data_IF_043284419356
#
_entry.id   IF_043284419356
#
_cell.length_a   1.000
_cell.length_b   1.000
_cell.length_c   1.000
_cell.angle_alpha   90.00
_cell.angle_beta   90.00
_cell.angle_gamma   90.00
#
_symmetry.space_group_name_H-M   'P 1'
#
loop_
_entity.id
_entity.type
_entity.pdbx_description
1 polymer ?
#
# COMPACT_ATOMS: atom_id res chain seq x y z
N UNK A 1 6.85 5.72 21.65
CA UNK A 1 7.70 6.48 21.10
C UNK A 1 8.81 5.82 20.71
N UNK A 2 8.82 5.68 19.80
CA UNK A 2 10.40 4.88 18.43
C UNK A 2 9.70 5.64 17.22
N UNK A 3 10.07 6.77 16.82
CA UNK A 3 11.23 7.04 15.79
C UNK A 3 11.61 6.09 14.55
N UNK A 4 10.31 6.64 13.92
CA UNK A 4 11.06 7.76 12.70
C UNK A 4 11.85 6.87 11.99
N UNK A 5 11.65 5.30 11.77
CA UNK A 5 12.84 4.71 10.71
C UNK A 5 12.43 4.86 9.08
N UNK A 6 12.79 6.05 9.09
CA UNK A 6 13.01 6.41 7.04
C UNK A 6 12.07 5.64 6.20
N UNK A 7 11.26 6.31 5.82
CA UNK A 7 10.54 6.09 4.59
C UNK A 7 11.52 5.25 3.45
N UNK A 8 11.06 4.20 3.45
CA UNK A 8 11.73 2.61 2.23
C UNK A 8 12.86 2.17 2.64
N UNK A 9 13.37 2.45 3.75
CA UNK A 9 14.85 1.69 3.91
C UNK A 9 15.20 0.54 4.69
N UNK A 10 14.23 0.71 5.73
CA UNK A 10 14.61 -0.59 7.17
C UNK A 10 14.11 -2.02 7.00
N UNK A 11 13.43 -2.50 5.73
CA UNK A 11 13.01 -3.77 5.64
C UNK A 11 14.07 -4.45 4.40
N UNK A 12 14.54 -4.05 3.54
CA UNK A 12 15.29 -4.55 2.65
C UNK A 12 16.84 -4.85 3.26
N UNK A 13 17.09 -5.84 3.13
CA UNK A 13 18.28 -6.30 3.69
C UNK A 13 18.05 -6.56 4.98
N UNK A 14 19.66 -6.85 6.17
CA UNK A 14 19.72 -7.53 7.22
C UNK A 14 18.87 -6.84 8.17
N UNK A 15 18.76 -5.74 8.40
CA UNK A 15 17.49 -5.24 9.55
C UNK A 15 16.00 -5.93 9.01
N UNK A 16 15.65 -5.73 8.10
CA UNK A 16 14.64 -6.83 8.19
C UNK A 16 13.92 -7.87 7.91
N UNK A 17 15.58 -8.39 8.18
CA UNK A 17 15.45 -10.21 8.50
C UNK A 17 15.38 -10.53 10.02
N UNK A 18 16.14 -9.01 10.71
CA UNK A 18 15.97 -9.15 12.08
C UNK A 18 14.98 -8.99 12.51
N UNK A 19 14.01 -7.67 12.36
CA UNK A 19 12.47 -7.24 12.52
C UNK A 19 11.95 -8.70 12.67
N UNK A 20 11.66 -9.53 11.63
CA UNK A 20 10.98 -10.34 10.67
C UNK A 20 11.16 -11.83 11.57
N UNK A 21 12.51 -12.14 12.23
CA UNK A 21 12.53 -12.84 13.38
C UNK A 21 11.74 -12.84 14.20
N UNK A 22 12.36 -11.39 15.02
CA UNK A 22 11.78 -10.86 16.45
C UNK A 22 10.23 -11.06 16.57
N UNK A 23 9.75 -10.76 15.43
CA UNK A 23 7.86 -10.16 15.21
C UNK A 23 7.61 -12.36 15.31
N UNK A 24 8.83 -13.20 14.38
CA UNK A 24 8.13 -14.63 14.05
C UNK A 24 8.23 -15.12 15.82
N UNK A 25 9.54 -14.78 16.91
CA UNK A 25 9.05 -15.26 17.79
C UNK A 25 7.97 -15.02 18.96
N UNK A 26 7.76 -13.18 18.79
CA UNK A 26 6.37 -12.78 19.32
C UNK A 26 5.10 -13.59 18.99
N UNK A 27 4.96 -13.81 17.65
CA UNK A 27 3.86 -14.16 17.34
C UNK A 27 4.11 -15.97 18.02
N UNK A 28 5.05 -16.43 17.86
CA UNK A 28 5.07 -17.59 18.97
C UNK A 28 4.08 -18.08 20.40
N UNK A 29 4.73 -16.87 21.01
CA UNK A 29 4.38 -16.75 22.06
C UNK A 29 2.88 -16.47 22.30
N UNK A 30 1.77 -16.46 21.16
CA UNK A 30 0.46 -15.57 21.20
C UNK A 30 -0.07 -16.82 20.25
N UNK A 31 0.07 -17.69 19.59
CA UNK A 31 -0.16 -18.23 18.54
C UNK A 31 -0.65 -19.36 18.92
N UNK A 32 -1.89 -20.18 18.71
CA UNK A 32 -2.30 -21.77 19.05
C UNK A 32 -0.98 -22.59 18.16
N UNK A 33 -1.27 -23.63 19.02
CA UNK A 33 0.11 -24.54 18.46
C UNK A 33 -0.06 -24.99 17.29
N UNK A 34 -1.11 -24.95 16.39
CA UNK A 34 -1.70 -25.37 15.16
C UNK A 34 -1.07 -24.52 14.46
N UNK A 35 -1.16 -23.51 14.55
CA UNK A 35 -0.91 -22.19 13.72
C UNK A 35 0.87 -21.90 13.83
N UNK A 36 1.68 -22.06 14.72
CA UNK A 36 2.76 -21.81 14.44
C UNK A 36 3.80 -21.46 13.12
N UNK A 37 3.35 -23.03 12.96
CA UNK A 37 4.24 -23.30 11.64
C UNK A 37 4.05 -22.55 10.09
N UNK A 38 2.72 -21.86 10.39
CA UNK A 38 2.71 -21.04 9.07
C UNK A 38 3.18 -19.39 9.37
N UNK A 39 3.12 -19.23 10.33
CA UNK A 39 3.65 -17.63 10.79
C UNK A 39 5.23 -17.93 11.24
N UNK A 40 6.28 -18.23 10.18
CA UNK A 40 7.37 -18.23 10.52
C UNK A 40 8.25 -16.58 10.45
N UNK A 41 9.51 -16.80 9.94
CA UNK A 41 10.35 -15.57 9.97
C UNK A 41 10.29 -15.08 8.58
N UNK A 42 10.12 -16.69 7.64
CA UNK A 42 9.86 -16.43 5.69
C UNK A 42 8.74 -15.63 5.64
N UNK A 43 7.40 -15.90 6.49
CA UNK A 43 6.26 -15.34 6.15
C UNK A 43 6.21 -14.20 6.85
N UNK A 44 7.05 -13.75 7.92
CA UNK A 44 6.90 -12.24 8.19
C UNK A 44 7.33 -11.60 7.47
N UNK A 45 8.67 -11.88 7.21
CA UNK A 45 9.26 -10.66 5.76
C UNK A 45 8.35 -10.90 4.95
N UNK A 46 8.20 -11.79 4.11
CA UNK A 46 7.23 -11.80 3.13
C UNK A 46 6.27 -10.95 3.18
N UNK A 47 5.70 -11.12 4.31
CA UNK A 47 4.48 -10.15 4.84
C UNK A 47 5.29 -8.38 4.53
N UNK A 48 5.98 -8.35 5.38
CA UNK A 48 6.69 -6.55 5.10
C UNK A 48 7.39 -6.19 4.06
N UNK A 49 6.94 -6.80 3.36
CA UNK A 49 8.23 -6.58 2.07
C UNK A 49 7.03 -6.10 1.10
N UNK A 50 5.35 -6.88 1.29
CA UNK A 50 4.23 -7.26 0.48
C UNK A 50 3.81 -5.54 0.75
N UNK A 51 3.80 -5.02 1.95
CA UNK A 51 3.39 -4.30 2.44
C UNK A 51 4.01 -2.77 1.87
N UNK A 52 5.27 -2.91 1.69
CA UNK A 52 6.08 -1.71 1.17
C UNK A 52 5.79 -2.21 -0.07
N UNK A 53 5.73 -3.12 -0.79
CA UNK A 53 5.30 -3.08 -2.38
C UNK A 53 3.67 -2.45 -2.30
N UNK A 54 2.58 -3.05 -1.77
CA UNK A 54 1.95 -1.68 -2.03
C UNK A 54 1.95 -0.42 -2.02
N UNK A 55 2.49 -0.54 -0.66
CA UNK A 55 3.12 1.21 -0.64
C UNK A 55 3.40 2.30 -1.47
N UNK A 56 4.64 1.67 -1.96
CA UNK A 56 5.22 1.86 -3.36
C UNK A 56 4.16 2.36 -4.69
N UNK A 57 3.20 1.28 -5.23
CA UNK A 57 2.39 0.81 -5.72
C UNK A 57 1.55 2.37 -5.53
N UNK A 58 0.88 2.70 -4.03
CA UNK A 58 0.20 3.28 -3.72
C UNK A 58 0.56 5.15 -3.98
N UNK A 59 1.92 5.47 -4.00
CA UNK A 59 2.73 6.17 -4.71
C UNK A 59 2.82 6.62 -5.51
N UNK A 60 3.05 5.49 -6.44
CA UNK A 60 2.75 5.60 -7.95
C UNK A 60 1.47 5.93 -8.69
N UNK A 61 0.07 5.25 -7.68
CA UNK A 61 -1.42 6.18 -8.02
C UNK A 61 -1.32 7.49 -7.79
N UNK A 62 -1.52 7.97 -6.61
CA UNK A 62 -0.70 8.89 -6.58
C UNK A 62 -0.20 9.76 -7.54
N UNK A 63 0.70 9.73 -7.97
CA UNK A 63 1.43 10.43 -9.06
C UNK A 63 0.24 10.95 -10.06
N UNK A 64 -0.03 9.49 -10.60
CA UNK A 64 -0.53 9.01 -12.02
C UNK A 64 -1.92 9.06 -12.26
N UNK A 65 -2.66 10.30 -10.82
CA UNK A 65 -4.21 10.59 -10.40
C UNK A 65 -3.77 11.92 -9.94
N UNK A 66 -2.78 12.69 -10.49
CA UNK A 66 -2.74 14.23 -10.11
C UNK A 66 -3.36 14.50 -8.30
N UNK A 67 -3.41 13.42 -7.64
CA UNK A 67 -3.37 13.40 -6.18
C UNK A 67 -2.41 14.48 -5.30
N UNK A 68 -1.09 14.00 -5.59
CA UNK A 68 -0.34 15.30 -4.86
C UNK A 68 -0.24 16.22 -4.89
N UNK A 69 -1.14 17.52 -5.97
CA UNK A 69 -1.12 18.67 -6.62
C UNK A 69 -2.25 18.26 -5.72
N UNK A 70 -3.51 17.81 -5.62
CA UNK A 70 -4.66 18.41 -4.65
C UNK A 70 -4.21 18.21 -3.15
N UNK A 71 -3.54 17.52 -3.18
CA UNK A 71 -2.64 17.45 -1.02
C UNK A 71 -1.89 18.49 -0.70
N UNK A 72 -1.93 19.33 -1.53
CA UNK A 72 -1.03 20.66 -1.19
C UNK A 72 -2.04 21.63 -0.37
N UNK A 73 -3.04 21.41 -0.43
CA UNK A 73 -4.42 22.15 0.14
C UNK A 73 -4.99 21.29 1.20
N UNK A 74 -4.82 21.83 2.55
CA UNK A 74 -6.11 21.04 3.05
C UNK A 74 -7.30 20.42 2.74
N UNK A 75 -7.73 19.68 2.77
CA UNK A 75 -9.27 18.69 1.93
C UNK A 75 -9.66 17.88 3.44
N UNK A 76 -11.13 17.35 2.87
CA UNK A 76 -11.79 15.99 3.59
C UNK A 76 -11.65 15.26 1.77
N UNK A 77 -11.45 13.88 2.23
CA UNK A 77 -11.39 13.01 0.92
C UNK A 77 -12.31 13.85 -0.20
N UNK A 78 -13.52 14.04 0.06
CA UNK A 78 -14.02 14.89 -1.39
C UNK A 78 -13.64 15.61 -1.54
N UNK A 79 -13.40 16.85 -0.98
CA UNK A 79 -12.65 17.88 -1.75
C UNK A 79 -11.56 17.71 -2.27
N UNK A 80 -10.75 16.60 -1.71
CA UNK A 80 -9.77 16.09 -2.23
C UNK A 80 -9.91 15.23 -3.80
N UNK A 81 -11.02 14.59 -3.81
CA UNK A 81 -11.28 14.00 -5.01
C UNK A 81 -11.51 14.87 -5.83
N UNK A 82 -12.51 15.96 -5.53
CA UNK A 82 -13.63 17.14 -6.49
C UNK A 82 -11.59 18.08 -7.39
N UNK A 83 -10.70 18.40 -5.94
CA UNK A 83 -9.46 19.15 -6.70
C UNK A 83 -8.96 18.11 -7.83
N UNK A 84 -8.94 16.86 -7.43
CA UNK A 84 -8.34 15.87 -8.68
C UNK A 84 -8.91 15.24 -9.74
N UNK A 85 -9.97 15.99 -10.07
CA UNK A 85 -10.70 15.30 -10.62
C UNK A 85 -11.65 14.10 -11.25
N UNK A 86 -11.05 13.61 -9.65
CA UNK A 86 -11.95 12.27 -9.70
C UNK A 86 -13.42 12.03 -9.35
N UNK A 87 -14.18 10.64 -10.00
CA UNK A 87 -15.25 10.37 -10.05
C UNK A 87 -15.60 10.07 -8.57
N UNK A 88 -16.77 11.06 -8.17
CA UNK A 88 -17.22 11.04 -6.61
C UNK A 88 -17.69 9.98 -5.75
N UNK A 89 -18.25 9.25 -6.24
CA UNK A 89 -18.86 8.11 -5.81
C UNK A 89 -17.96 6.82 -5.60
N UNK A 90 -17.20 6.10 -6.93
CA UNK A 90 -15.95 4.44 -6.95
C UNK A 90 -15.08 5.30 -6.09
N UNK A 91 -14.64 6.45 -5.95
CA UNK A 91 -13.39 6.52 -5.55
C UNK A 91 -13.30 6.80 -4.21
N UNK A 92 -14.43 7.42 -3.18
CA UNK A 92 -14.09 7.99 -2.39
C UNK A 92 -13.92 6.73 -1.38
N UNK A 93 -14.14 5.64 -0.78
CA UNK A 93 -13.58 4.59 -0.41
C UNK A 93 -11.88 4.02 -0.55
N UNK A 94 -11.93 4.05 -2.05
CA UNK A 94 -10.30 3.41 -1.97
C UNK A 94 -9.32 4.93 -1.84
N UNK A 95 -9.72 6.11 -1.90
CA UNK A 95 -9.04 7.40 -1.46
C UNK A 95 -8.82 7.70 0.23
N UNK A 96 -10.13 7.41 0.66
CA UNK A 96 -10.04 7.53 2.00
C UNK A 96 -8.72 6.13 2.76
N UNK A 97 -8.90 5.08 2.46
CA UNK A 97 -8.05 4.25 2.30
C UNK A 97 -6.46 4.76 2.06
N UNK A 98 -6.15 5.24 1.20
CA UNK A 98 -5.18 6.02 0.42
C UNK A 98 -4.69 7.21 1.26
N UNK A 99 -5.27 7.75 1.65
CA UNK A 99 -5.25 9.07 2.39
C UNK A 99 -4.91 8.23 4.20
N UNK A 100 -5.10 7.65 4.74
CA UNK A 100 -5.28 7.06 5.96
C UNK A 100 -3.70 6.40 5.86
N UNK A 101 -3.61 5.66 4.63
CA UNK A 101 -2.84 4.98 4.54
C UNK A 101 -0.90 5.62 4.72
N UNK A 102 -1.02 6.88 3.76
CA UNK A 102 -0.02 7.93 3.64
C UNK A 102 0.25 8.68 5.00
N UNK A 103 -0.90 8.96 5.78
CA UNK A 103 -0.77 9.64 6.68
C UNK A 103 -0.65 8.94 7.80
N UNK A 104 -0.67 7.65 8.15
CA UNK A 104 -0.55 6.16 9.27
C UNK A 104 1.30 6.43 8.47
N UNK A 105 1.76 6.99 7.45
CA UNK A 105 3.23 7.00 7.08
C UNK A 105 3.85 8.47 7.12
N UNK A 106 3.53 9.08 8.20
CA UNK A 106 3.70 10.35 8.89
C UNK A 106 3.39 11.37 7.19
N UNK A 107 3.50 10.99 6.10
CA UNK A 107 3.17 11.72 4.87
C UNK A 107 2.70 12.99 4.78
N UNK A 108 1.26 12.45 5.10
CA UNK A 108 0.41 13.42 5.34
C UNK A 108 0.12 13.89 7.19
N UNK A 109 -0.02 15.81 7.05
CA UNK A 109 -0.94 16.13 7.97
C UNK A 109 -1.92 15.62 8.11
N UNK A 110 -2.50 15.52 9.64
CA UNK A 110 -3.81 15.17 10.58
C UNK A 110 -4.04 16.27 10.96
N UNK A 111 -4.45 17.56 10.95
CA UNK A 111 -4.62 18.77 11.63
C UNK A 111 -5.71 17.88 12.98
N UNK A 112 -5.21 18.56 14.16
CA UNK A 112 -5.77 17.99 15.40
C UNK A 112 -6.68 19.35 15.41
N UNK A 113 -7.86 19.12 15.72
CA UNK A 113 -9.41 19.66 16.22
C UNK A 113 -10.49 19.88 15.16
N UNK A 114 -9.98 19.83 13.71
CA UNK A 114 -11.26 19.80 13.28
C UNK A 114 -11.60 18.73 12.05
N UNK A 115 -12.35 17.66 13.24
CA UNK A 115 -12.50 16.35 12.59
C UNK A 115 -11.79 15.57 12.19
N UNK A 116 -11.87 14.15 12.35
CA UNK A 116 -11.29 13.03 11.75
C UNK A 116 -11.42 13.11 10.18
N UNK A 117 -10.55 13.27 9.27
CA UNK A 117 -10.90 13.10 8.19
C UNK A 117 -10.18 14.40 7.02
N UNK A 118 -9.14 14.75 7.55
CA UNK A 118 -8.85 16.17 6.82
C UNK A 118 -7.14 16.10 6.60
N UNK A 119 -7.10 15.80 5.72
CA UNK A 119 -5.77 15.68 5.52
C UNK A 119 -4.75 16.16 4.65
N UNK A 120 -3.59 16.78 4.41
CA UNK A 120 -2.34 17.69 3.80
C UNK A 120 -1.02 17.54 3.97
N UNK A 121 -0.74 17.05 2.23
CA UNK A 121 1.30 16.73 2.32
C UNK A 121 1.78 17.55 3.46
N UNK A 122 2.54 17.11 3.69
CA UNK A 122 3.76 17.50 4.76
C UNK A 122 4.60 17.99 4.09
N UNK A 123 5.25 17.30 2.38
CA UNK A 123 5.43 17.83 1.48
C UNK A 123 5.79 16.90 0.80
N UNK A 124 6.76 17.08 -0.70
CA UNK A 124 6.70 16.52 -2.04
C UNK A 124 6.67 15.09 -1.49
N UNK A 125 5.74 14.24 -2.21
CA UNK A 125 5.99 12.48 -1.95
C UNK A 125 7.01 11.85 -2.11
N UNK A 126 7.50 10.49 -1.93
CA UNK A 126 8.75 10.16 -1.66
C UNK A 126 8.14 9.42 -3.13
N UNK A 127 9.35 9.53 -4.46
CA UNK A 127 9.10 8.34 -5.50
C UNK A 127 10.43 7.22 -5.20
N UNK A 128 9.64 6.11 -5.35
CA UNK A 128 9.89 4.89 -4.74
C UNK A 128 9.39 3.56 -5.59
N UNK A 129 10.25 2.85 -6.29
CA UNK A 129 10.61 2.09 -7.03
C UNK A 129 10.12 0.71 -6.58
N UNK A 130 8.51 0.20 -7.07
CA UNK A 130 8.13 -1.21 -6.19
C UNK A 130 8.87 -1.87 -6.92
N UNK A 131 9.54 -2.36 -8.02
CA UNK A 131 10.80 -3.68 -8.47
C UNK A 131 11.79 -4.09 -7.78
N UNK A 132 12.25 -3.37 -7.15
CA UNK A 132 13.08 -3.61 -6.21
C UNK A 132 12.80 -4.25 -4.70
N UNK A 133 11.86 -3.55 -4.50
CA UNK A 133 11.02 -4.89 -3.11
C UNK A 133 10.33 -6.22 -3.92
N UNK A 134 9.60 -6.20 -4.91
CA UNK A 134 9.59 -7.66 -5.92
C UNK A 134 10.80 -8.39 -6.09
N UNK A 135 11.94 -7.60 -6.87
CA UNK A 135 12.95 -8.45 -6.58
C UNK A 135 13.64 -8.89 -5.68
N UNK A 136 13.45 -8.68 -4.33
CA UNK A 136 13.75 -8.93 -2.94
C UNK A 136 12.97 -10.24 -2.37
N UNK A 137 11.92 -10.34 -2.86
CA UNK A 137 10.75 -10.98 -2.54
C UNK A 137 11.19 -12.08 -3.65
N UNK A 138 11.70 -11.81 -4.78
CA UNK A 138 11.53 -13.51 -5.46
C UNK A 138 12.67 -14.12 -5.08
N UNK A 139 13.95 -13.57 -4.46
CA UNK A 139 15.09 -13.65 -4.03
C UNK A 139 14.73 -14.35 -2.55
N UNK A 140 13.63 -14.24 -1.62
CA UNK A 140 13.29 -14.51 -0.27
C UNK A 140 12.75 -16.05 -0.65
N UNK A 141 11.18 -15.70 -1.57
CA UNK A 141 10.20 -16.96 -1.54
C UNK A 141 9.19 -16.75 -2.38
N UNK A 142 9.21 -17.62 -3.58
CA UNK A 142 8.56 -17.83 -5.39
C UNK A 142 6.68 -17.91 -4.51
N UNK A 143 6.58 -17.95 -3.32
CA UNK A 143 4.97 -18.37 -3.04
C UNK A 143 4.09 -17.62 -2.92
N UNK A 144 5.14 -16.09 -2.72
CA UNK A 144 3.68 -14.72 -2.63
C UNK A 144 3.87 -13.89 -3.70
N UNK A 145 4.85 -14.49 -4.99
CA UNK A 145 4.42 -13.79 -6.66
C UNK A 145 3.37 -13.68 -7.39
N UNK A 146 1.71 -14.46 -6.68
CA UNK A 146 0.93 -14.63 -7.43
C UNK A 146 0.58 -12.92 -6.46
N UNK A 147 0.54 -12.67 -5.34
CA UNK A 147 0.44 -11.32 -4.81
C UNK A 147 0.71 -10.53 -5.22
N UNK A 148 2.10 -10.54 -5.78
CA UNK A 148 2.14 -9.22 -6.58
C UNK A 148 2.03 -9.06 -7.83
N UNK A 149 1.94 -9.80 -8.48
CA UNK A 149 1.09 -9.97 -9.81
C UNK A 149 -0.26 -9.91 -9.60
N UNK A 150 -0.95 -9.72 -8.96
CA UNK A 150 -2.02 -8.96 -8.41
C UNK A 150 -2.33 -7.68 -7.98
N UNK A 151 -1.37 -7.51 -7.46
CA UNK A 151 -1.56 -5.85 -6.91
C UNK A 151 -0.64 -5.00 -7.91
N UNK A 152 0.31 -5.34 -8.69
CA UNK A 152 0.84 -5.09 -9.69
C UNK A 152 -0.12 -4.15 -10.74
N UNK A 153 -0.75 -5.45 -11.01
CA UNK A 153 -1.86 -5.31 -12.23
C UNK A 153 -3.65 -4.61 -11.82
N UNK A 154 -3.71 -4.66 -10.57
CA UNK A 154 -4.48 -3.42 -10.02
C UNK A 154 -3.96 -2.27 -10.02
N UNK A 155 -3.24 -2.47 -9.32
CA UNK A 155 -2.66 -0.45 -9.04
C UNK A 155 -2.48 0.30 -11.11
N UNK A 156 -1.89 -0.46 -11.76
CA UNK A 156 -2.01 0.05 -13.63
C UNK A 156 -3.60 0.53 -13.17
N UNK A 157 -4.46 -0.45 -13.29
CA UNK A 157 -6.10 0.25 -13.77
C UNK A 157 -6.60 1.12 -12.56
N UNK A 158 -6.19 1.16 -11.44
CA UNK A 158 -6.57 2.28 -10.32
C UNK A 158 -6.60 3.43 -10.40
N UNK A 159 -5.78 4.19 -11.57
CA UNK A 159 -6.32 5.48 -11.54
C UNK A 159 -7.29 5.37 -12.68
N UNK A 160 -7.83 4.88 -13.53
CA UNK A 160 -8.76 4.75 -14.61
C UNK A 160 -10.21 4.38 -13.79
N UNK A 161 -10.12 3.68 -12.87
CA UNK A 161 -11.04 3.45 -11.66
C UNK A 161 -11.39 3.93 -11.40
N UNK A 162 -10.26 5.19 -10.14
CA UNK A 162 -10.84 6.86 -9.60
C UNK A 162 -10.96 7.93 -10.88
N UNK A 163 -11.13 7.65 -11.40
CA UNK A 163 -11.65 8.43 -12.89
C UNK A 163 -12.80 8.05 -13.11
N UNK A 164 -13.67 7.00 -12.81
CA UNK A 164 -14.76 6.40 -12.84
C UNK A 164 -14.67 5.71 -14.81
N UNK A 165 -13.71 5.56 -15.19
CA UNK A 165 -13.48 4.98 -16.98
C UNK A 165 -13.46 3.56 -16.99
N UNK A 166 -13.22 2.93 -15.74
CA UNK A 166 -13.63 1.50 -15.66
C UNK A 166 -14.21 1.00 -14.22
N UNK A 167 -15.13 -0.37 -14.47
CA UNK A 167 -15.45 -0.83 -13.00
C UNK A 167 -14.66 -1.18 -12.58
N UNK A 168 -14.97 -1.68 -10.76
CA UNK A 168 -14.32 -2.36 -10.21
C UNK A 168 -13.94 -3.84 -10.73
N UNK A 169 -14.80 -4.25 -11.07
CA UNK A 169 -15.13 -5.51 -11.58
C UNK A 169 -14.24 -5.92 -12.83
N UNK A 170 -14.26 -5.05 -13.77
CA UNK A 170 -13.12 -4.98 -14.76
C UNK A 170 -11.75 -5.40 -14.74
N UNK A 171 -11.27 -4.53 -13.71
CA UNK A 171 -10.02 -4.33 -13.28
C UNK A 171 -9.76 -5.91 -12.53
N UNK A 172 -10.15 -6.22 -11.75
CA UNK A 172 -10.37 -8.06 -11.14
C UNK A 172 -10.88 -8.89 -11.92
N UNK A 173 -11.98 -8.84 -12.47
CA UNK A 173 -12.57 -10.08 -13.35
C UNK A 173 -12.95 -10.18 -14.86
N UNK A 174 -12.42 -9.07 -15.36
CA UNK A 174 -12.87 -9.78 -16.58
C UNK A 174 -11.89 -10.47 -17.74
N UNK A 175 -12.70 -11.19 -18.55
CA UNK A 175 -11.83 -12.08 -18.94
C UNK A 175 -10.80 -12.59 -19.61
N UNK A 176 -10.04 -10.86 -19.57
CA UNK A 176 -8.50 -10.93 -19.82
C UNK A 176 -7.60 -11.27 -18.22
N UNK A 177 -8.20 -11.03 -17.75
CA UNK A 177 -7.43 -11.30 -16.38
C UNK A 177 -7.96 -12.80 -15.26
N UNK A 178 -8.58 -13.64 -15.96
CA UNK A 178 -8.95 -14.56 -15.71
C UNK A 178 -7.89 -15.82 -15.00
N UNK A 179 -6.75 -15.80 -15.55
CA UNK A 179 -5.22 -15.93 -15.33
C UNK A 179 -5.00 -15.39 -13.87
N UNK A 180 -5.13 -14.33 -13.60
CA UNK A 180 -4.78 -13.98 -11.97
C UNK A 180 -5.25 -15.14 -10.83
N UNK A 181 -6.60 -15.78 -11.03
CA UNK A 181 -7.61 -16.27 -10.21
C UNK A 181 -7.63 -18.17 -10.65
N UNK A 182 -6.48 -18.64 -11.97
CA UNK A 182 -7.14 -20.01 -12.68
C UNK A 182 -5.33 -20.04 -12.81
N UNK A 183 -4.75 -20.58 -11.77
CA UNK A 183 -3.27 -21.22 -12.06
C UNK A 183 -3.55 -22.37 -10.64
#
# INVERSE_FOLDING_TARGET
MSGLEAAGGSVLGAAGEEEARDTAALLEGVLPRELRPLFDASFVRSHFLYEQFVHRLVLQVVRETGLEDALRDEGSTEDIALRAKLAAAPALVPLDWILRSLAARGLLAEPAGQGRGRYRALGPLPVLDPGAVREEQLRSALTWMASYVLAETVARDYPAFLRGEVAGEDVLFSAKRLRLWID
#
